data_IF_385666328724
#
_entry.id   IF_385666328724
#
_cell.length_a   1.000
_cell.length_b   1.000
_cell.length_c   1.000
_cell.angle_alpha   90.00
_cell.angle_beta   90.00
_cell.angle_gamma   90.00
#
_symmetry.space_group_name_H-M   'P 1'
#
loop_
_entity.id
_entity.type
_entity.pdbx_description
1 polymer ?
#
# COMPACT_ATOMS: atom_id res chain seq x y z
N UNK A 1 -5.58 7.71 9.85
CA UNK A 1 -5.37 6.74 8.93
C UNK A 1 -6.49 6.78 8.80
N UNK A 2 -6.60 6.22 7.35
CA UNK A 2 -7.86 6.23 6.52
C UNK A 2 -7.39 5.10 5.58
N UNK A 3 -8.54 4.09 4.48
CA UNK A 3 -8.22 3.01 3.83
C UNK A 3 -8.14 3.59 2.16
N UNK A 4 -8.94 5.28 2.03
CA UNK A 4 -9.06 6.25 0.86
C UNK A 4 -10.65 5.28 0.07
N UNK A 5 -11.46 6.28 -0.71
CA UNK A 5 -11.32 7.38 -0.74
C UNK A 5 -11.81 7.47 1.19
N UNK A 6 -11.92 8.96 1.45
CA UNK A 6 -12.05 9.58 2.52
C UNK A 6 -13.56 10.70 1.56
N UNK A 7 -13.91 10.81 2.62
CA UNK A 7 -15.47 12.07 2.17
C UNK A 7 -14.71 13.25 2.96
N UNK A 8 -14.66 14.24 2.45
CA UNK A 8 -13.64 15.45 2.64
C UNK A 8 -15.08 16.51 2.90
N UNK A 9 -15.44 17.32 4.30
CA UNK A 9 -15.82 17.98 4.29
C UNK A 9 -15.59 19.56 3.19
N UNK A 10 -16.51 19.90 2.86
CA UNK A 10 -16.18 21.23 1.63
C UNK A 10 -15.41 21.24 0.69
N UNK A 11 -15.07 20.05 0.13
CA UNK A 11 -14.20 19.31 -1.06
C UNK A 11 -15.11 18.07 -1.83
N UNK A 12 -15.54 17.08 -1.15
CA UNK A 12 -16.24 16.01 -1.97
C UNK A 12 -17.33 15.75 -1.77
N UNK A 13 -18.05 16.06 -0.90
CA UNK A 13 -18.90 16.40 0.18
C UNK A 13 -19.22 18.09 0.82
N UNK A 14 -20.72 17.92 1.56
CA UNK A 14 -20.96 19.01 2.40
C UNK A 14 -20.42 19.31 3.43
N UNK A 15 -20.73 17.93 3.96
CA UNK A 15 -20.52 17.42 5.83
C UNK A 15 -20.13 15.90 5.19
N UNK A 16 -18.93 15.52 5.81
CA UNK A 16 -17.80 14.05 5.79
C UNK A 16 -17.63 13.48 6.78
N UNK A 17 -16.10 12.81 6.46
CA UNK A 17 -15.51 12.32 7.56
C UNK A 17 -14.58 13.36 8.47
N UNK A 18 -14.04 13.95 7.14
CA UNK A 18 -12.75 14.63 7.54
C UNK A 18 -12.55 16.49 7.75
N UNK A 19 -12.40 16.79 7.70
CA UNK A 19 -12.10 18.12 7.22
C UNK A 19 -10.58 18.46 6.30
N UNK A 20 -10.86 19.08 5.61
CA UNK A 20 -9.95 19.45 4.49
C UNK A 20 -8.47 19.91 4.93
N UNK A 21 -8.47 20.64 6.09
CA UNK A 21 -7.30 20.87 6.58
C UNK A 21 -6.65 19.49 7.66
N UNK A 22 -7.18 18.67 8.10
CA UNK A 22 -6.49 17.37 8.61
C UNK A 22 -6.72 16.22 7.56
N UNK A 23 -7.25 16.23 6.70
CA UNK A 23 -6.92 15.69 5.62
C UNK A 23 -5.41 15.81 4.43
N UNK A 24 -4.89 16.97 4.54
CA UNK A 24 -4.07 17.46 3.86
C UNK A 24 -2.73 17.28 4.54
N UNK A 25 -3.15 17.83 5.55
CA UNK A 25 -1.74 17.30 6.92
C UNK A 25 -1.18 15.97 6.91
N UNK A 26 -1.97 15.11 6.28
CA UNK A 26 -1.99 13.61 6.60
C UNK A 26 -1.77 12.83 5.32
N UNK A 27 -2.35 13.94 3.85
CA UNK A 27 -2.33 13.40 3.06
C UNK A 27 -1.14 12.17 2.58
N UNK A 28 0.29 12.51 2.54
CA UNK A 28 1.20 11.77 2.42
C UNK A 28 1.52 10.54 3.11
N UNK A 29 1.27 10.51 4.48
CA UNK A 29 1.17 9.33 5.23
C UNK A 29 -0.02 8.38 4.90
N UNK A 30 -0.80 9.15 4.83
CA UNK A 30 -2.55 8.32 4.26
C UNK A 30 -2.11 7.42 2.91
N UNK A 31 -1.30 8.24 1.96
CA UNK A 31 -1.26 7.57 0.50
C UNK A 31 0.22 6.59 0.86
N UNK A 32 1.10 6.82 1.85
CA UNK A 32 2.06 5.72 1.95
C UNK A 32 1.52 4.54 2.73
N UNK A 33 0.47 4.89 3.57
CA UNK A 33 -0.20 3.96 4.05
C UNK A 33 -1.05 2.87 2.98
N UNK A 34 -1.65 3.57 1.72
CA UNK A 34 -2.15 2.88 1.33
C UNK A 34 -1.33 1.68 0.08
N UNK A 35 0.10 2.48 0.11
CA UNK A 35 0.71 1.94 -1.20
C UNK A 35 1.27 0.15 -0.33
N UNK A 36 1.36 -0.18 1.01
CA UNK A 36 1.52 -0.90 1.41
C UNK A 36 0.32 -2.21 0.91
N UNK A 37 -0.47 -2.35 0.39
CA UNK A 37 -1.42 -3.12 0.56
C UNK A 37 -1.21 -4.16 -1.23
N UNK A 38 -0.43 -3.69 -2.13
CA UNK A 38 0.02 -4.40 -3.24
C UNK A 38 1.31 -5.41 -2.80
N UNK A 39 1.65 -4.99 -1.80
CA UNK A 39 2.97 -6.08 -1.17
C UNK A 39 2.59 -7.02 -0.14
N UNK A 40 1.33 -6.73 0.50
CA UNK A 40 1.21 -7.68 2.03
C UNK A 40 -0.26 -8.45 1.03
N UNK A 41 -0.72 -8.50 -0.39
CA UNK A 41 -1.40 -9.42 -1.13
C UNK A 41 0.10 -10.06 -1.54
N UNK A 42 1.01 -9.68 -1.96
CA UNK A 42 1.92 -10.54 -3.01
C UNK A 42 2.65 -11.41 -1.75
N UNK A 43 2.77 -11.01 -0.39
CA UNK A 43 3.37 -11.57 0.25
C UNK A 43 2.34 -12.91 0.79
N UNK A 44 1.47 -12.23 0.68
CA UNK A 44 0.43 -13.60 1.16
C UNK A 44 0.08 -14.63 0.12
N UNK A 45 0.34 -14.27 -1.43
CA UNK A 45 0.26 -14.98 -2.41
C UNK A 45 1.86 -16.11 -2.14
N UNK A 46 2.87 -15.18 -1.94
CA UNK A 46 4.41 -15.74 -1.78
C UNK A 46 4.23 -16.64 -0.47
N UNK A 47 3.99 -16.19 0.42
CA UNK A 47 3.66 -17.76 1.47
C UNK A 47 3.13 -18.56 1.37
N UNK A 48 1.95 -18.72 0.66
CA UNK A 48 1.00 -19.74 0.51
C UNK A 48 1.19 -20.22 -0.78
N UNK A 49 1.98 -19.79 -1.37
CA UNK A 49 2.24 -20.74 -3.08
C UNK A 49 3.67 -21.63 -2.75
N UNK A 50 4.25 -20.91 -2.06
CA UNK A 50 5.69 -21.79 -2.06
C UNK A 50 5.92 -22.21 -0.74
N UNK A 51 6.51 -23.72 -0.39
CA UNK A 51 6.70 -24.46 1.21
C UNK A 51 7.84 -23.32 1.49
N UNK A 52 8.71 -22.64 1.16
CA UNK A 52 10.11 -22.07 1.61
C UNK A 52 10.09 -20.81 0.98
N UNK A 53 9.46 -19.93 1.29
CA UNK A 53 9.16 -18.59 0.83
C UNK A 53 10.87 -17.52 1.02
N UNK A 54 10.92 -18.18 2.17
CA UNK A 54 12.71 -17.31 2.17
C UNK A 54 13.70 -17.68 1.35
N UNK A 55 13.96 -19.15 0.96
CA UNK A 55 14.98 -19.84 0.16
C UNK A 55 14.86 -18.82 -1.07
N UNK A 56 13.69 -19.18 -1.55
CA UNK A 56 13.19 -18.55 -2.64
C UNK A 56 13.21 -16.95 -2.92
N UNK A 57 12.90 -16.49 -1.71
CA UNK A 57 13.44 -14.38 -2.07
C UNK A 57 15.04 -14.21 -2.24
N UNK A 58 16.17 -15.55 -1.43
CA UNK A 58 17.20 -15.50 -1.44
C UNK A 58 17.75 -15.52 -2.90
N UNK A 59 17.66 -16.65 -3.65
CA UNK A 59 17.28 -17.24 -4.89
C UNK A 59 17.19 -16.24 -5.72
N UNK A 60 16.23 -15.35 -5.66
CA UNK A 60 15.35 -14.57 -6.92
C UNK A 60 16.42 -12.91 -6.38
N UNK A 61 17.15 -12.81 -5.23
CA UNK A 61 18.38 -11.98 -5.11
C UNK A 61 19.46 -11.85 -5.67
N UNK A 62 19.61 -13.22 -5.45
CA UNK A 62 21.28 -13.52 -6.08
C UNK A 62 21.15 -13.58 -7.80
N UNK A 63 19.80 -13.80 -8.20
CA UNK A 63 19.88 -13.87 -9.95
C UNK A 63 19.50 -12.80 -10.46
N UNK A 64 19.26 -11.55 -9.61
CA UNK A 64 19.35 -9.91 -9.56
C UNK A 64 18.61 -9.54 -11.07
N UNK A 65 17.51 -10.46 -11.19
CA UNK A 65 16.78 -10.07 -13.09
C UNK A 65 16.95 -8.87 -13.13
N UNK A 66 16.58 -8.05 -13.93
CA UNK A 66 16.40 -6.67 -14.44
C UNK A 66 15.00 -6.53 -14.45
N UNK A 67 13.92 -5.87 -13.35
CA UNK A 67 12.59 -5.97 -13.56
C UNK A 67 11.79 -5.41 -14.95
N UNK A 68 12.58 -4.57 -15.89
CA UNK A 68 11.91 -3.98 -16.85
C UNK A 68 13.57 -4.10 -17.43
N UNK A 69 13.35 -4.61 -18.70
CA UNK A 69 14.72 -4.59 -20.22
C UNK A 69 14.71 -3.11 -20.83
#
# INVERSE_FOLDING_TARGET
MHCLPADISGVSCKEGEVTEGVFEKYRIATYKEASWKPYIIAAMILSRKYAKPGALLEQLLKEAQERVK
#
